data_IF_444501971885
#
_entry.id   IF_444501971885
#
_cell.length_a   1.000
_cell.length_b   1.000
_cell.length_c   1.000
_cell.angle_alpha   90.00
_cell.angle_beta   90.00
_cell.angle_gamma   90.00
#
_symmetry.space_group_name_H-M   'P 1'
#
loop_
_entity.id
_entity.type
_entity.pdbx_description
1 polymer ?
#
# COMPACT_ATOMS: atom_id res chain seq x y z
N UNK A 1 -15.33 13.30 14.85
CA UNK A 1 -14.44 13.91 13.80
C UNK A 1 -15.16 14.20 12.53
N UNK A 2 -14.65 15.26 11.87
CA UNK A 2 -15.41 16.04 10.68
C UNK A 2 -14.93 15.41 9.50
N UNK A 3 -15.87 14.38 8.98
CA UNK A 3 -15.70 14.05 7.49
C UNK A 3 -15.55 15.13 6.69
N UNK A 4 -14.21 15.41 5.76
CA UNK A 4 -14.25 16.50 4.95
C UNK A 4 -15.40 16.37 3.87
N UNK A 5 -15.39 17.65 3.18
CA UNK A 5 -16.43 17.10 1.77
C UNK A 5 -15.19 16.64 0.54
N UNK A 6 -15.69 17.26 -0.44
CA UNK A 6 -14.62 16.22 -1.71
C UNK A 6 -14.37 17.50 -1.95
N UNK A 7 -15.12 18.56 -2.19
CA UNK A 7 -14.91 19.76 -2.41
C UNK A 7 -13.37 20.56 -1.70
N UNK A 8 -13.43 20.42 0.15
CA UNK A 8 -12.31 20.53 0.89
C UNK A 8 -11.05 19.65 0.17
N UNK A 9 -11.26 18.38 0.22
CA UNK A 9 -10.38 17.70 -0.05
C UNK A 9 -9.43 17.77 -1.08
N UNK A 10 -10.40 18.34 -2.50
CA UNK A 10 -9.63 18.46 -3.56
C UNK A 10 -8.64 19.93 -3.70
N UNK A 11 -9.60 20.89 -3.00
CA UNK A 11 -8.76 22.19 -2.49
C UNK A 11 -7.38 22.13 -2.09
N UNK A 12 -7.20 21.31 -1.02
CA UNK A 12 -6.40 20.78 0.12
C UNK A 12 -5.45 20.42 -0.88
N UNK A 13 -5.27 18.96 -1.52
CA UNK A 13 -4.52 17.97 -2.64
C UNK A 13 -3.13 19.03 -2.80
N UNK A 14 -3.30 20.17 -3.24
CA UNK A 14 -2.70 20.64 -4.37
C UNK A 14 -1.86 21.61 -2.98
N UNK A 15 -1.81 21.72 -1.67
CA UNK A 15 -1.09 22.41 -1.04
C UNK A 15 -0.01 21.55 -0.26
N UNK A 16 1.15 22.44 0.18
CA UNK A 16 2.42 21.69 0.77
C UNK A 16 2.47 21.48 1.93
N UNK A 17 1.20 21.20 2.57
CA UNK A 17 0.92 21.04 4.08
C UNK A 17 -0.19 19.84 4.20
N UNK A 18 -0.18 19.27 5.63
CA UNK A 18 -0.59 18.45 5.83
C UNK A 18 -1.77 18.96 6.36
N UNK A 19 -3.48 18.81 5.59
CA UNK A 19 -4.53 19.47 5.81
C UNK A 19 -5.01 19.01 7.55
N UNK A 20 -5.59 19.82 7.76
CA UNK A 20 -6.34 19.78 9.82
C UNK A 20 -7.19 18.23 9.70
N UNK A 21 -7.95 17.73 8.40
CA UNK A 21 -8.95 16.96 7.97
C UNK A 21 -8.08 15.49 8.14
N UNK A 22 -6.47 15.51 7.62
CA UNK A 22 -5.56 14.33 7.34
C UNK A 22 -5.21 14.42 8.33
N UNK A 23 -4.84 15.26 9.28
CA UNK A 23 -4.13 15.17 10.30
C UNK A 23 -4.70 15.03 11.60
N UNK A 24 -6.66 14.86 11.69
CA UNK A 24 -6.75 14.57 12.54
C UNK A 24 -7.40 12.40 11.89
N UNK A 25 -7.55 11.98 10.85
CA UNK A 25 -7.61 10.84 10.89
C UNK A 25 -6.40 10.16 10.65
N UNK A 26 -5.33 10.54 10.46
CA UNK A 26 -3.86 10.38 11.11
C UNK A 26 -3.48 9.93 12.46
N UNK A 27 -4.20 10.88 13.66
CA UNK A 27 -4.26 10.79 14.80
C UNK A 27 -4.96 9.96 15.30
N UNK A 28 -6.27 9.33 14.55
CA UNK A 28 -7.19 8.43 14.98
C UNK A 28 -6.45 6.85 14.26
N UNK A 29 -5.98 6.84 13.43
CA UNK A 29 -5.27 5.77 13.33
C UNK A 29 -3.96 5.11 14.04
N UNK A 30 -3.95 6.40 14.15
CA UNK A 30 -2.43 5.72 15.36
C UNK A 30 -2.60 5.33 16.68
N UNK A 31 -3.59 6.19 16.86
CA UNK A 31 -4.44 5.45 18.62
C UNK A 31 -5.07 4.45 18.37
N UNK A 32 -5.82 3.96 17.06
CA UNK A 32 -6.50 2.76 17.37
C UNK A 32 -5.32 1.96 16.76
N UNK A 33 -3.87 2.07 16.50
CA UNK A 33 -2.96 1.30 16.51
C UNK A 33 -2.88 0.79 14.91
N UNK A 34 -3.64 1.26 13.58
CA UNK A 34 -3.83 0.74 12.39
C UNK A 34 -2.51 0.68 11.42
N UNK A 35 -2.08 1.66 11.90
CA UNK A 35 -0.60 1.58 10.91
C UNK A 35 0.41 -0.20 11.22
N UNK A 36 0.12 -0.63 12.28
CA UNK A 36 0.71 -1.74 12.89
C UNK A 36 0.55 -2.81 12.00
N UNK A 37 -0.56 -3.03 10.92
CA UNK A 37 -1.21 -3.72 9.83
C UNK A 37 -0.12 -3.32 8.61
N UNK A 38 0.64 -2.21 8.98
CA UNK A 38 0.93 -2.20 6.92
C UNK A 38 2.36 -2.16 7.42
N UNK A 39 3.40 -2.52 6.33
CA UNK A 39 4.80 -2.80 6.15
C UNK A 39 5.94 -1.46 6.21
N UNK A 40 6.42 -1.66 5.42
CA UNK A 40 7.61 -0.17 5.16
C UNK A 40 7.75 -0.12 3.46
N UNK A 41 7.83 1.17 3.63
CA UNK A 41 8.40 1.87 2.21
C UNK A 41 8.75 2.59 1.38
N UNK A 42 9.53 3.02 0.48
CA UNK A 42 10.09 4.18 0.39
C UNK A 42 9.18 5.06 -0.35
N UNK A 43 9.37 6.43 -0.55
CA UNK A 43 8.78 7.41 -0.93
C UNK A 43 9.20 7.50 -2.44
N UNK A 44 9.97 6.81 -2.83
CA UNK A 44 10.53 7.02 -4.02
C UNK A 44 9.39 6.58 -5.49
N UNK A 45 9.37 6.73 -6.65
CA UNK A 45 8.40 6.04 -7.95
C UNK A 45 9.67 4.91 -7.97
N UNK A 46 9.07 3.46 -8.24
CA UNK A 46 9.84 2.41 -9.07
C UNK A 46 10.36 2.09 -10.36
N UNK A 47 9.63 3.82 -11.06
CA UNK A 47 10.10 3.54 -12.34
C UNK A 47 11.59 4.30 -12.49
N UNK A 48 10.85 5.96 -11.81
CA UNK A 48 11.98 6.85 -11.91
C UNK A 48 13.15 6.70 -11.03
N UNK A 49 12.84 5.79 -9.97
CA UNK A 49 13.36 6.25 -8.11
C UNK A 49 13.58 7.91 -7.62
N UNK A 50 12.67 8.66 -8.36
CA UNK A 50 12.68 9.81 -7.86
C UNK A 50 11.16 9.91 -6.80
N UNK A 51 11.50 11.16 -5.72
CA UNK A 51 10.55 11.09 -4.84
C UNK A 51 9.20 11.80 -5.18
N UNK A 52 8.63 11.00 -4.68
CA UNK A 52 6.96 11.03 -5.11
C UNK A 52 6.32 12.32 -3.65
N UNK A 53 7.07 12.20 -2.58
CA UNK A 53 6.64 13.15 -1.52
C UNK A 53 7.88 13.96 -0.90
N UNK A 54 7.73 15.17 -0.83
CA UNK A 54 8.96 15.81 0.11
C UNK A 54 9.41 15.42 1.15
N UNK A 55 10.19 15.65 1.53
CA UNK A 55 10.80 15.32 3.04
C UNK A 55 10.43 15.70 4.08
N UNK A 56 9.71 17.55 4.35
CA UNK A 56 8.94 17.81 4.95
C UNK A 56 7.99 17.38 5.43
N UNK A 57 6.58 17.08 4.12
CA UNK A 57 5.57 16.04 4.56
C UNK A 57 5.72 14.83 4.59
N UNK A 58 7.10 13.95 4.19
CA UNK A 58 7.33 12.76 4.88
C UNK A 58 7.24 13.04 6.59
N UNK A 59 8.13 13.67 7.10
CA UNK A 59 8.49 14.22 8.59
C UNK A 59 7.32 14.60 9.45
N UNK A 60 6.31 15.12 8.91
CA UNK A 60 5.11 16.00 9.01
C UNK A 60 4.43 14.88 9.40
N UNK A 61 4.13 13.76 8.40
CA UNK A 61 3.25 12.92 8.54
C UNK A 61 3.33 11.81 9.75
N UNK A 62 4.72 11.39 9.84
CA UNK A 62 5.23 10.56 10.45
C UNK A 62 5.39 11.33 12.35
N UNK A 63 5.59 12.46 12.57
CA UNK A 63 5.40 13.34 13.79
C UNK A 63 3.55 13.04 13.87
N UNK A 64 3.00 12.96 12.92
CA UNK A 64 1.44 13.21 13.70
C UNK A 64 1.08 11.80 13.51
N UNK A 65 2.08 11.00 13.15
CA UNK A 65 1.63 9.31 12.98
C UNK A 65 1.81 8.82 14.86
N UNK A 66 3.19 9.51 15.12
CA UNK A 66 3.80 9.10 16.44
C UNK A 66 5.02 7.92 16.16
N UNK A 67 4.91 7.81 14.99
CA UNK A 67 5.84 6.82 14.43
C UNK A 67 7.08 7.66 13.99
N UNK A 68 8.48 6.58 14.70
CA UNK A 68 9.39 7.01 14.08
C UNK A 68 9.83 6.53 13.02
N UNK A 69 10.61 7.59 11.77
CA UNK A 69 11.01 7.83 10.64
C UNK A 69 12.41 6.45 11.28
N UNK A 70 12.07 5.02 10.25
CA UNK A 70 13.62 4.21 11.16
C UNK A 70 14.59 4.67 11.03
N UNK A 71 15.26 4.35 11.95
CA UNK A 71 16.55 4.25 12.00
C UNK A 71 17.51 3.56 10.60
N UNK A 72 16.86 3.19 10.01
CA UNK A 72 17.86 2.55 8.75
C UNK A 72 18.35 3.82 7.93
N UNK A 73 20.04 4.41 8.20
CA UNK A 73 20.27 5.14 7.99
C UNK A 73 20.06 4.81 6.04
N UNK A 74 19.44 5.86 5.16
CA UNK A 74 19.43 5.59 3.99
C UNK A 74 20.80 5.10 3.15
N UNK A 75 21.94 5.12 3.49
CA UNK A 75 22.98 5.04 3.26
C UNK A 75 23.14 3.35 3.70
N UNK A 76 22.86 2.54 4.54
CA UNK A 76 22.42 1.14 5.05
C UNK A 76 21.55 0.69 4.90
N UNK A 77 20.95 0.90 3.72
CA UNK A 77 19.79 0.34 2.38
C UNK A 77 19.78 0.55 0.96
N UNK A 78 20.71 1.25 1.16
CA UNK A 78 21.15 1.89 -0.37
C UNK A 78 19.93 2.74 -1.13
N UNK A 79 19.58 2.99 -0.14
CA UNK A 79 18.08 4.30 -0.56
C UNK A 79 18.74 5.86 -0.40
N UNK A 80 18.46 6.54 -0.86
CA UNK A 80 18.65 7.70 -0.29
C UNK A 80 17.55 8.41 -0.42
N UNK A 81 16.71 8.10 -0.08
CA UNK A 81 15.05 8.26 0.52
C UNK A 81 15.22 7.71 1.80
N UNK A 82 13.90 8.39 2.96
CA UNK A 82 13.74 7.76 4.12
C UNK A 82 12.81 6.75 4.08
N UNK A 83 12.41 5.51 4.87
CA UNK A 83 11.85 4.47 4.97
C UNK A 83 10.50 5.13 5.74
N UNK A 84 9.62 4.88 5.75
CA UNK A 84 8.76 4.52 6.78
C UNK A 84 7.57 3.80 6.55
N UNK A 85 6.66 4.52 7.36
CA UNK A 85 5.16 3.05 7.78
C UNK A 85 4.21 2.75 5.96
N UNK A 86 4.22 1.87 5.05
CA UNK A 86 3.68 2.12 4.27
C UNK A 86 2.07 2.49 4.00
N UNK A 87 1.70 2.00 4.95
CA UNK A 87 0.11 2.62 5.43
C UNK A 87 0.18 4.07 5.35
N UNK A 88 0.79 5.04 5.66
CA UNK A 88 0.57 5.77 6.29
C UNK A 88 1.16 6.93 4.81
N UNK A 89 1.90 6.30 4.06
CA UNK A 89 2.73 7.12 2.95
C UNK A 89 2.17 6.74 2.06
N UNK A 90 1.32 5.35 1.48
CA UNK A 90 0.39 4.92 0.77
C UNK A 90 -0.49 5.52 0.43
N UNK A 91 -1.32 6.05 1.58
CA UNK A 91 -2.83 6.30 2.01
C UNK A 91 -3.03 7.85 2.24
N UNK A 92 -1.74 8.32 3.26
CA UNK A 92 -2.11 9.84 3.19
C UNK A 92 -0.98 10.38 2.18
N UNK A 93 0.07 10.04 2.38
CA UNK A 93 1.39 10.76 1.93
C UNK A 93 1.17 10.88 0.42
N UNK A 94 0.41 9.66 0.12
CA UNK A 94 0.45 9.89 -1.90
C UNK A 94 -1.05 10.46 -2.37
N UNK A 95 -1.40 11.06 -1.47
CA UNK A 95 -2.59 11.93 -1.45
C UNK A 95 -2.02 13.47 -1.70
N UNK A 96 -1.25 13.45 -1.17
CA UNK A 96 -0.33 15.08 -1.27
C UNK A 96 0.56 15.02 -2.22
N UNK A 97 1.10 13.81 -2.86
CA UNK A 97 1.75 13.82 -4.01
C UNK A 97 1.21 14.41 -5.72
N UNK A 98 2.05 15.54 -5.98
CA UNK A 98 1.91 16.10 -7.02
C UNK A 98 3.08 16.02 -7.96
N UNK A 99 3.79 14.71 -7.83
CA UNK A 99 4.31 13.96 -8.85
C UNK A 99 3.52 13.34 -9.66
N UNK A 100 3.70 13.32 -11.19
CA UNK A 100 3.44 12.85 -12.13
C UNK A 100 4.16 11.52 -12.56
N UNK A 101 3.53 10.11 -12.58
CA UNK A 101 4.32 8.83 -12.83
C UNK A 101 3.88 8.28 -13.89
N UNK A 102 4.80 7.43 -14.83
CA UNK A 102 3.89 6.70 -15.76
C UNK A 102 2.40 6.14 -16.02
N UNK A 103 1.81 5.85 -14.39
CA UNK A 103 0.50 5.19 -14.56
C UNK A 103 -0.08 6.72 -13.30
N UNK A 104 0.09 7.73 -14.10
CA UNK A 104 -0.58 9.13 -13.74
C UNK A 104 -0.26 9.39 -11.91
N UNK A 105 -0.86 10.07 -11.71
CA UNK A 105 -0.34 10.59 -10.09
C UNK A 105 -0.97 9.75 -9.25
N UNK A 106 0.10 9.56 -8.56
CA UNK A 106 -0.35 8.39 -7.12
C UNK A 106 -1.47 8.92 -6.06
N UNK A 107 -1.73 9.89 -6.36
CA UNK A 107 -3.08 10.16 -5.28
C UNK A 107 -4.45 10.01 -6.03
N UNK A 108 -4.26 9.35 -7.49
CA UNK A 108 -5.55 9.45 -8.29
C UNK A 108 -6.04 7.63 -7.96
N UNK A 109 -5.36 7.61 -7.10
CA UNK A 109 -5.31 5.54 -6.82
C UNK A 109 -6.82 5.96 -5.90
N UNK A 110 -6.67 6.75 -5.09
CA UNK A 110 -7.89 6.54 -3.93
C UNK A 110 -8.78 7.63 -4.19
N UNK A 111 -9.17 8.58 -5.20
CA UNK A 111 -9.65 9.72 -5.45
C UNK A 111 -10.72 9.18 -6.95
N UNK A 112 -10.32 8.47 -7.93
CA UNK A 112 -11.26 8.21 -8.82
C UNK A 112 -11.76 6.28 -9.04
N UNK A 113 -11.39 5.92 -7.93
CA UNK A 113 -12.20 4.77 -7.77
C UNK A 113 -12.19 3.49 -8.20
N UNK A 114 -10.88 3.57 -8.88
CA UNK A 114 -10.45 2.51 -10.02
C UNK A 114 -10.03 1.16 -8.89
N UNK A 115 -9.28 1.69 -7.83
CA UNK A 115 -9.23 0.29 -7.04
C UNK A 115 -10.09 -0.53 -5.87
N UNK A 116 -11.63 0.70 -5.90
CA UNK A 116 -12.64 0.43 -5.08
C UNK A 116 -13.34 -0.43 -5.84
N UNK A 117 -13.80 -0.11 -7.16
CA UNK A 117 -14.45 -1.12 -8.64
C UNK A 117 -13.87 -2.33 -8.23
N UNK A 118 -12.36 -2.73 -8.31
CA UNK A 118 -11.97 -3.90 -8.12
C UNK A 118 -12.81 -4.88 -7.39
N UNK A 119 -12.96 -4.24 -6.34
CA UNK A 119 -13.44 -4.74 -4.97
C UNK A 119 -15.40 -5.05 -4.97
N UNK A 120 -16.16 -4.71 -6.40
CA UNK A 120 -17.39 -4.61 -6.30
C UNK A 120 -17.61 -3.40 -5.60
N UNK A 121 -16.87 -2.40 -5.24
CA UNK A 121 -17.23 -1.56 -4.03
C UNK A 121 -17.85 0.17 -5.02
N UNK A 122 -18.28 0.76 -4.51
CA UNK A 122 -18.47 1.98 -4.85
C UNK A 122 -17.23 2.99 -5.08
N UNK A 123 -17.13 3.83 -6.16
CA UNK A 123 -16.09 4.83 -6.57
C UNK A 123 -15.20 5.53 -5.73
N UNK A 124 -16.14 5.94 -4.19
CA UNK A 124 -15.62 6.62 -3.47
C UNK A 124 -15.84 6.11 -2.51
N UNK A 125 -15.20 4.65 -2.15
CA UNK A 125 -15.47 4.03 -0.83
C UNK A 125 -13.89 4.26 0.05
N UNK A 126 -12.83 4.41 -1.04
CA UNK A 126 -11.40 4.90 -0.26
C UNK A 126 -11.50 6.12 -0.21
N UNK A 127 -12.41 6.98 -0.79
CA UNK A 127 -11.94 8.18 -0.78
C UNK A 127 -12.20 8.86 1.06
N UNK A 128 -11.33 9.96 1.01
CA UNK A 128 -11.44 10.88 2.15
C UNK A 128 -12.76 11.79 2.91
N UNK A 129 -14.06 11.91 1.68
CA UNK A 129 -15.01 12.33 1.96
C UNK A 129 -15.78 11.20 1.91
N UNK A 130 -15.68 10.12 1.81
CA UNK A 130 -16.63 8.87 2.03
C UNK A 130 -17.35 8.96 3.51
N UNK A 131 -18.64 8.30 3.71
CA UNK A 131 -19.25 8.18 4.87
C UNK A 131 -19.87 6.63 4.63
N UNK A 132 -19.94 6.02 5.36
CA UNK A 132 -20.57 4.90 5.44
C UNK A 132 -22.06 4.85 6.24
N UNK A 133 -22.62 4.55 5.78
CA UNK A 133 -24.08 4.96 6.83
C UNK A 133 -24.09 3.86 7.98
N UNK A 134 -22.93 3.31 8.48
CA UNK A 134 -22.88 2.05 9.96
C UNK A 134 -21.94 2.88 10.78
N UNK A 135 -20.77 3.63 10.03
CA UNK A 135 -19.69 4.31 10.73
C UNK A 135 -19.18 5.26 10.08
N UNK A 136 -19.82 6.65 10.54
CA UNK A 136 -19.48 8.00 10.52
C UNK A 136 -18.20 8.49 10.70
N UNK A 137 -17.00 7.81 11.06
CA UNK A 137 -15.70 8.09 11.85
C UNK A 137 -14.99 6.97 11.40
N UNK A 138 -14.78 5.83 10.02
CA UNK A 138 -14.30 5.38 9.68
C UNK A 138 -13.13 5.87 8.47
N UNK A 139 -11.80 5.85 8.83
CA UNK A 139 -10.63 6.24 7.98
C UNK A 139 -10.43 5.86 6.95
N UNK A 140 -9.88 6.39 5.61
CA UNK A 140 -9.50 5.71 4.79
C UNK A 140 -8.32 4.60 4.57
N UNK A 141 -7.51 4.53 5.44
CA UNK A 141 -6.62 4.04 6.19
C UNK A 141 -7.32 2.50 6.35
N UNK A 142 -8.46 2.79 6.99
CA UNK A 142 -9.31 1.23 7.81
C UNK A 142 -9.80 0.79 7.22
N UNK A 143 -10.74 1.31 5.87
CA UNK A 143 -11.49 0.74 4.96
C UNK A 143 -10.22 -0.14 4.55
N UNK A 144 -9.41 0.50 3.89
CA UNK A 144 -8.78 0.07 2.63
C UNK A 144 -8.42 -1.26 3.47
N UNK A 145 -7.49 -1.09 4.82
CA UNK A 145 -7.11 -1.99 5.97
C UNK A 145 -7.95 -3.56 5.67
N UNK A 146 -9.23 -3.08 6.05
CA UNK A 146 -10.12 -4.12 6.04
C UNK A 146 -10.78 -4.83 4.53
N UNK A 147 -10.49 -4.15 3.57
CA UNK A 147 -10.86 -4.96 2.46
C UNK A 147 -9.67 -5.52 1.66
N UNK A 148 -8.48 -5.11 1.89
CA UNK A 148 -7.10 -5.65 1.69
C UNK A 148 -6.52 -6.83 2.82
N UNK A 149 -6.92 -6.91 3.63
CA UNK A 149 -6.46 -8.03 5.07
C UNK A 149 -6.72 -9.33 4.76
N UNK A 150 -8.00 -9.44 4.58
CA UNK A 150 -8.41 -10.20 3.90
C UNK A 150 -7.69 -11.36 2.98
N UNK A 151 -7.54 -11.04 1.86
CA UNK A 151 -6.97 -11.31 0.47
C UNK A 151 -5.19 -11.16 0.82
N UNK A 152 -4.75 -10.71 1.43
CA UNK A 152 -3.50 -10.81 2.42
C UNK A 152 -2.95 -12.52 3.14
N UNK A 153 -4.26 -12.26 3.88
CA UNK A 153 -4.08 -13.72 4.63
C UNK A 153 -4.28 -14.73 3.91
N UNK A 154 -5.34 -14.55 3.22
CA UNK A 154 -6.38 -15.96 2.23
C UNK A 154 -6.97 -15.37 0.89
N UNK A 155 -5.75 -15.51 -0.28
CA UNK A 155 -6.41 -14.49 -1.94
C UNK A 155 -7.90 -15.39 -2.12
N UNK A 156 -7.67 -17.02 -1.86
CA UNK A 156 -8.83 -18.26 -1.84
C UNK A 156 -10.29 -17.76 -1.56
N UNK A 157 -10.26 -16.85 -0.71
CA UNK A 157 -11.49 -16.69 0.11
C UNK A 157 -12.16 -15.10 -0.68
N UNK A 158 -13.62 -15.85 -0.60
CA UNK A 158 -14.81 -14.69 -1.97
C UNK A 158 -15.02 -14.88 -3.00
N UNK A 159 -15.67 -14.31 -3.58
CA UNK A 159 -16.69 -14.43 -4.74
C UNK A 159 -15.72 -13.39 -6.16
N UNK A 160 -14.73 -13.46 -5.95
CA UNK A 160 -13.63 -12.79 -7.06
C UNK A 160 -12.62 -13.46 -7.87
N UNK A 161 -12.74 -13.10 -9.06
CA UNK A 161 -11.52 -13.29 -10.26
C UNK A 161 -10.69 -12.93 -9.29
N UNK A 162 -9.19 -13.94 -8.39
CA UNK A 162 -7.83 -14.17 -8.04
C UNK A 162 -6.90 -14.80 -8.62
N UNK A 163 -5.78 -13.87 -8.72
CA UNK A 163 -4.47 -14.30 -9.36
C UNK A 163 -3.67 -13.91 -8.05
N UNK A 164 -2.96 -14.94 -7.36
CA UNK A 164 -1.64 -14.86 -6.89
C UNK A 164 -0.30 -15.37 -6.57
N UNK A 165 0.80 -14.64 -6.72
CA UNK A 165 2.19 -15.04 -6.60
C UNK A 165 2.53 -15.19 -4.84
N UNK A 166 2.72 -16.40 -4.65
CA UNK A 166 3.65 -16.66 -3.08
C UNK A 166 5.27 -16.82 -3.68
N UNK A 167 5.63 -15.52 -3.09
CA UNK A 167 7.46 -15.95 -3.18
C UNK A 167 7.83 -15.74 -2.05
N UNK A 168 8.47 -17.15 -1.55
CA UNK A 168 8.91 -17.49 -0.18
C UNK A 168 10.37 -17.48 0.13
N UNK A 169 10.73 -17.51 1.16
CA UNK A 169 12.00 -17.47 1.56
C UNK A 169 12.43 -17.85 2.34
N UNK A 170 14.22 -18.15 3.16
CA UNK A 170 14.52 -19.58 4.48
C UNK A 170 14.04 -18.12 5.42
N UNK A 171 13.63 -18.84 6.45
CA UNK A 171 13.52 -18.09 7.76
C UNK A 171 14.37 -17.86 8.34
N UNK A 172 15.53 -17.60 8.32
CA UNK A 172 16.65 -17.14 8.50
C UNK A 172 17.68 -15.97 7.77
N UNK A 173 16.92 -14.75 8.60
CA UNK A 173 17.48 -13.63 8.27
C UNK A 173 17.58 -12.63 7.77
N UNK A 174 16.10 -12.24 6.85
CA UNK A 174 15.58 -11.19 6.93
C UNK A 174 14.99 -10.86 7.32
N UNK A 175 15.07 -9.38 8.03
CA UNK A 175 14.44 -8.72 9.08
C UNK A 175 13.31 -7.73 7.97
N UNK A 176 12.20 -8.03 7.74
CA UNK A 176 11.02 -7.18 7.16
C UNK A 176 10.58 -6.48 8.29
N UNK A 177 10.63 -5.12 8.44
CA UNK A 177 10.18 -4.43 9.03
C UNK A 177 9.76 -4.25 10.40
N UNK A 178 10.91 -3.83 10.99
CA UNK A 178 10.51 -4.08 13.46
C UNK A 178 11.48 -5.45 13.57
N UNK A 179 10.55 -6.42 14.09
CA UNK A 179 11.05 -7.59 14.47
C UNK A 179 11.21 -8.74 14.10
N UNK A 180 10.19 -8.89 12.61
CA UNK A 180 9.51 -10.44 12.32
C UNK A 180 10.67 -10.28 10.86
N UNK A 181 10.46 -11.58 10.47
CA UNK A 181 11.27 -12.17 9.65
C UNK A 181 10.24 -12.28 8.29
N UNK A 182 10.48 -11.73 7.49
CA UNK A 182 9.41 -11.92 6.37
C UNK A 182 10.14 -13.31 5.98
N UNK A 183 9.14 -14.65 5.60
CA UNK A 183 9.42 -15.45 5.39
C UNK A 183 8.63 -15.64 3.76
N UNK A 184 7.20 -14.73 3.95
CA UNK A 184 6.59 -15.15 2.45
C UNK A 184 6.55 -13.34 1.76
N UNK A 185 6.78 -12.95 0.16
CA UNK A 185 6.42 -11.94 -0.06
C UNK A 185 4.63 -12.50 -1.21
N UNK A 186 3.79 -12.08 -0.89
CA UNK A 186 2.18 -12.41 -1.61
C UNK A 186 2.15 -11.01 -2.61
N UNK A 187 1.76 -11.22 -4.00
CA UNK A 187 1.11 -10.28 -4.49
C UNK A 187 0.06 -10.98 -5.33
N UNK A 188 -1.39 -10.47 -4.90
CA UNK A 188 -2.49 -10.70 -5.25
C UNK A 188 -3.41 -9.61 -6.25
N UNK A 189 -3.82 -10.23 -7.33
CA UNK A 189 -4.59 -9.38 -8.46
C UNK A 189 -5.85 -9.87 -7.88
N UNK A 190 -7.10 -8.94 -7.58
CA UNK A 190 -7.97 -8.86 -7.57
C UNK A 190 -8.92 -8.37 -8.55
N UNK A 191 -9.68 -9.13 -9.38
CA UNK A 191 -10.60 -8.62 -10.65
C UNK A 191 -12.56 -8.20 -9.94
N UNK A 192 -13.19 -7.41 -10.61
CA UNK A 192 -14.48 -7.88 -10.35
C UNK A 192 -14.74 -7.97 -11.96
N UNK A 193 -15.66 -9.39 -11.78
CA UNK A 193 -16.55 -9.39 -12.98
C UNK A 193 -17.32 -8.41 -13.89
N UNK A 194 -18.16 -7.88 -12.85
CA UNK A 194 -18.92 -6.89 -13.47
C UNK A 194 -18.27 -6.12 -14.23
N UNK A 195 -17.66 -5.08 -13.40
CA UNK A 195 -16.82 -3.80 -13.89
C UNK A 195 -15.77 -4.13 -14.60
N UNK A 196 -15.01 -5.30 -14.29
CA UNK A 196 -13.53 -5.65 -15.51
C UNK A 196 -12.85 -4.66 -14.76
N UNK A 197 -12.95 -4.30 -14.05
CA UNK A 197 -11.78 -3.57 -13.13
C UNK A 197 -10.94 -4.26 -12.35
N UNK A 198 -9.34 -4.36 -11.85
CA UNK A 198 -8.71 -4.86 -11.40
C UNK A 198 -7.64 -4.10 -10.94
N UNK A 199 -7.24 -4.80 -9.29
CA UNK A 199 -6.49 -3.97 -8.10
C UNK A 199 -5.42 -4.80 -7.74
N UNK A 200 -3.93 -5.15 -8.09
CA UNK A 200 -3.21 -5.47 -7.12
C UNK A 200 -2.63 -5.17 -6.05
N UNK A 201 -2.63 -6.09 -4.79
CA UNK A 201 -2.20 -5.90 -3.48
C UNK A 201 -1.56 -6.67 -3.33
N UNK A 202 -0.22 -6.29 -2.40
CA UNK A 202 1.16 -6.52 -2.01
C UNK A 202 1.16 -6.24 -0.66
N UNK A 203 1.86 -7.62 -0.17
CA UNK A 203 2.09 -7.76 1.14
C UNK A 203 3.93 -8.89 1.27
N UNK A 204 4.25 -8.47 2.88
CA UNK A 204 5.01 -8.90 3.14
C UNK A 204 4.97 -9.67 4.46
N UNK A 205 5.60 -10.31 5.21
CA UNK A 205 5.84 -11.05 6.70
C UNK A 205 5.47 -12.53 6.61
N UNK A 206 4.82 -13.17 7.22
CA UNK A 206 4.73 -14.29 7.51
C UNK A 206 3.56 -14.93 7.31
N UNK A 207 2.91 -16.37 6.23
CA UNK A 207 1.63 -16.36 6.15
C UNK A 207 0.64 -16.02 7.42
N UNK A 208 0.73 -15.69 8.47
CA UNK A 208 -0.08 -15.95 9.55
C UNK A 208 -0.05 -14.15 9.87
N UNK A 209 0.78 -13.50 9.70
CA UNK A 209 0.35 -12.16 9.81
C UNK A 209 1.19 -11.40 8.42
N UNK A 210 0.63 -11.06 7.42
CA UNK A 210 1.33 -10.33 6.37
C UNK A 210 1.03 -8.78 6.74
N UNK A 211 1.85 -8.15 6.24
CA UNK A 211 1.69 -6.60 6.21
C UNK A 211 1.94 -6.00 4.85
N UNK A 212 0.37 -5.31 4.90
CA UNK A 212 0.19 -4.86 4.03
C UNK A 212 1.45 -3.62 3.47
N UNK A 213 1.83 -3.63 1.88
CA UNK A 213 2.58 -2.83 1.41
C UNK A 213 2.12 -1.89 0.75
N UNK A 214 1.13 -2.27 -0.76
CA UNK A 214 0.81 -1.48 -1.25
C UNK A 214 -0.60 -2.03 -2.09
N UNK A 215 -1.25 -1.15 -2.70
CA UNK A 215 -2.75 -1.52 -3.66
C UNK A 215 -2.91 -0.48 -4.42
N UNK A 216 -2.77 -0.55 -5.81
CA UNK A 216 -2.82 -0.05 -6.87
C UNK A 216 -3.90 -0.65 -8.05
N UNK A 217 -4.73 0.33 -8.80
CA UNK A 217 -5.39 -0.35 -10.19
C UNK A 217 -4.24 -0.97 -11.26
N UNK A 218 -4.88 -2.09 -11.66
CA UNK A 218 -4.34 -2.18 -12.77
C UNK A 218 -5.50 -1.57 -13.94
N UNK A 219 -4.70 -1.35 -15.02
CA UNK A 219 -5.15 -0.84 -16.47
C UNK A 219 -5.92 -1.75 -17.09
N UNK A 220 -4.60 -2.88 -17.23
CA UNK A 220 -4.53 -4.18 -17.61
C UNK A 220 -4.68 -5.63 -16.57
N UNK A 221 -5.40 -6.57 -17.26
CA UNK A 221 -5.11 -7.52 -16.21
C UNK A 221 -5.80 -9.30 -17.35
N UNK A 222 -3.63 -9.57 -18.01
CA UNK A 222 -4.09 -10.73 -18.55
C UNK A 222 -2.58 -11.36 -18.69
N UNK A 223 -2.26 -12.23 -19.37
CA UNK A 223 -1.30 -13.00 -19.77
C UNK A 223 0.19 -12.17 -19.46
N UNK A 224 -0.07 -11.56 -20.43
CA UNK A 224 1.41 -10.32 -20.44
C UNK A 224 1.65 -9.74 -18.89
N UNK A 225 0.53 -9.52 -18.80
CA UNK A 225 0.91 -9.05 -16.81
C UNK A 225 1.66 -9.75 -16.07
N UNK A 226 1.28 -11.04 -16.07
CA UNK A 226 1.54 -11.99 -15.68
C UNK A 226 3.17 -12.12 -15.81
N UNK A 227 3.25 -12.25 -16.65
CA UNK A 227 4.89 -12.42 -17.53
C UNK A 227 5.62 -11.16 -17.06
N UNK A 228 5.31 -10.13 -17.12
CA UNK A 228 6.15 -9.04 -16.76
C UNK A 228 6.19 -9.39 -14.84
N UNK A 229 5.48 -9.80 -14.26
CA UNK A 229 5.07 -9.75 -13.08
C UNK A 229 6.20 -10.76 -12.65
N UNK A 230 6.62 -11.60 -13.55
CA UNK A 230 6.92 -12.90 -13.16
C UNK A 230 8.55 -12.71 -13.75
N UNK A 231 8.81 -11.20 -13.90
CA UNK A 231 10.59 -10.97 -14.43
C UNK A 231 11.18 -11.34 -13.28
N UNK A 232 12.39 -11.93 -13.86
CA UNK A 232 13.41 -11.81 -12.71
C UNK A 232 13.21 -13.05 -11.52
N UNK A 233 14.21 -13.30 -10.68
CA UNK A 233 13.72 -14.41 -9.75
C UNK A 233 12.77 -13.48 -8.65
N UNK A 234 12.31 -14.75 -7.81
CA UNK A 234 11.51 -14.52 -6.14
C UNK A 234 12.47 -12.75 -5.36
N UNK A 235 11.76 -11.96 -5.59
CA UNK A 235 12.23 -10.89 -4.50
C UNK A 235 11.18 -9.55 -4.30
N UNK A 236 11.16 -8.38 -2.80
CA UNK A 236 10.69 -7.68 -2.70
C UNK A 236 10.47 -6.94 -3.72
N UNK A 237 9.44 -6.48 -4.01
CA UNK A 237 9.15 -5.48 -4.64
C UNK A 237 8.17 -4.40 -4.29
N UNK A 238 7.65 -3.73 -5.09
CA UNK A 238 6.36 -2.22 -4.91
C UNK A 238 6.86 -1.91 -3.88
N UNK A 239 8.12 -1.04 -3.83
CA UNK A 239 9.12 -0.30 -2.67
C UNK A 239 9.17 -0.98 -1.37
N UNK A 240 8.96 -1.98 -1.01
CA UNK A 240 8.91 -2.86 -0.19
C UNK A 240 10.30 -2.78 0.38
N UNK A 241 10.67 -2.42 1.78
CA UNK A 241 11.80 -2.33 2.60
C UNK A 241 12.31 -3.35 3.44
N UNK A 242 13.34 -3.87 3.04
CA UNK A 242 13.64 -4.80 4.45
C UNK A 242 14.62 -3.98 5.44
N UNK A 243 14.22 -4.45 6.81
CA UNK A 243 15.07 -3.58 7.81
C UNK A 243 16.41 -3.41 7.87
N UNK A 244 16.97 -4.47 7.18
CA UNK A 244 18.71 -4.67 7.07
C UNK A 244 19.25 -4.36 5.77
N UNK A 245 18.63 -4.56 5.10
CA UNK A 245 19.44 -4.37 3.85
C UNK A 245 18.46 -4.18 2.23
N UNK A 246 19.02 -3.60 1.19
CA UNK A 246 17.82 -3.12 0.46
C UNK A 246 18.45 -5.20 -1.07
N UNK A 247 19.96 -5.03 -0.74
CA UNK A 247 20.17 -6.66 -1.06
C UNK A 247 19.56 -7.76 -0.20
N UNK A 248 18.59 -7.72 0.56
CA UNK A 248 18.09 -8.65 1.31
C UNK A 248 18.30 -10.31 0.43
N UNK A 249 18.28 -11.43 1.36
CA UNK A 249 18.61 -12.03 0.86
C UNK A 249 17.18 -13.22 0.51
N UNK A 250 17.49 -13.65 -1.14
CA UNK A 250 16.38 -13.17 -2.08
C UNK A 250 15.35 -14.72 -1.73
N UNK A 251 14.35 -14.09 -1.81
CA UNK A 251 12.72 -15.04 -1.83
C UNK A 251 13.46 -16.17 -2.99
N UNK A 252 13.62 -17.40 -2.35
CA UNK A 252 14.29 -18.71 -3.35
C UNK A 252 13.04 -19.76 -4.39
N UNK A 253 11.66 -19.73 -3.57
CA UNK A 253 10.71 -20.24 -4.28
C UNK A 253 9.50 -19.35 -4.51
N UNK A 254 8.89 -19.50 -5.67
CA UNK A 254 7.74 -19.05 -5.94
C UNK A 254 6.27 -20.09 -7.01
N UNK A 255 5.49 -19.85 -6.13
CA UNK A 255 4.26 -20.66 -6.80
C UNK A 255 2.76 -19.42 -7.26
N UNK A 256 2.31 -19.82 -8.24
CA UNK A 256 1.29 -19.10 -8.79
C UNK A 256 0.13 -19.67 -9.25
N UNK A 257 -0.93 -18.91 -8.44
CA UNK A 257 -1.95 -19.71 -8.28
C UNK A 257 -3.04 -18.48 -9.12
N UNK A 258 -4.06 -19.28 -10.15
CA UNK A 258 -5.07 -18.38 -10.53
C UNK A 258 -6.85 -19.08 -10.17
N UNK A 259 -7.09 -18.51 -9.42
CA UNK A 259 -8.69 -18.75 -8.63
C UNK A 259 -9.62 -17.89 -9.79
N UNK A 260 -11.11 -18.33 -10.37
CA UNK A 260 -11.96 -17.53 -11.03
C UNK A 260 -13.15 -18.47 -10.70
N UNK A 261 -14.03 -17.59 -10.73
CA UNK A 261 -15.62 -18.16 -10.33
C UNK A 261 -16.55 -17.81 -11.40
#
# INVERSE_FOLDING_TARGET
MTTPSRADVLADLDAPVVPAWMAGQIRADAAASRFARWGRSTVTDDTTGEPVLSRELFEELHELAGLTSGDASPAAVGVAWPIGNAGLLHVYGYLLSTADTEHGRKRDRWVDGGVARAFGLPDDAFAPWFVTPSATDSTPLERITAVAEPFALDPADGDFTVLWIDETGPSAGVAVIGASVATLARTVVVRDEDSGAAALLYSVGSIDAPLLVTMFPLEEFGPEWLEHALVGGPRLRYNAVDGRNAASAPLVDRDVTLRSF
#
